data_IF_922515786380
#
_entry.id   IF_922515786380
#
_cell.length_a   1.000
_cell.length_b   1.000
_cell.length_c   1.000
_cell.angle_alpha   90.00
_cell.angle_beta   90.00
_cell.angle_gamma   90.00
#
_symmetry.space_group_name_H-M   'P 1'
#
loop_
_entity.id
_entity.type
_entity.pdbx_description
1 polymer ?
#
# COMPACT_ATOMS: atom_id res chain seq x y z
N UNK A 1 53.88 -53.05 -43.03
CA UNK A 1 54.36 -51.39 -42.80
C UNK A 1 52.53 -50.53 -42.37
N UNK A 2 52.37 -50.95 -41.01
CA UNK A 2 51.53 -50.34 -40.61
C UNK A 2 51.89 -50.13 -38.79
N UNK A 3 51.84 -48.82 -38.75
CA UNK A 3 52.03 -48.65 -37.25
C UNK A 3 50.88 -47.84 -36.67
N UNK A 4 50.22 -47.71 -35.53
CA UNK A 4 49.60 -47.34 -34.72
C UNK A 4 49.75 -46.13 -33.83
N UNK A 5 48.55 -44.95 -33.82
CA UNK A 5 48.57 -44.68 -33.00
C UNK A 5 47.82 -43.03 -32.97
N UNK A 6 46.08 -43.28 -32.90
CA UNK A 6 45.85 -42.68 -31.21
C UNK A 6 46.72 -41.48 -31.09
N UNK A 7 45.31 -40.41 -30.74
CA UNK A 7 45.53 -39.48 -30.01
C UNK A 7 44.33 -38.67 -29.87
N UNK A 8 43.63 -38.91 -28.89
CA UNK A 8 41.82 -38.29 -28.46
C UNK A 8 42.12 -37.12 -27.77
N UNK A 9 42.40 -36.01 -28.50
CA UNK A 9 42.16 -34.74 -27.81
C UNK A 9 40.75 -34.15 -27.11
N UNK A 10 40.72 -34.39 -25.84
CA UNK A 10 40.58 -34.66 -24.67
C UNK A 10 40.20 -33.06 -24.07
N UNK A 11 38.99 -32.68 -23.03
CA UNK A 11 39.03 -31.57 -22.52
C UNK A 11 38.62 -29.80 -23.19
N UNK A 12 37.83 -29.49 -23.04
CA UNK A 12 37.14 -28.85 -21.82
C UNK A 12 36.31 -27.36 -22.00
N UNK A 13 34.88 -28.25 -21.38
CA UNK A 13 33.77 -27.33 -21.33
C UNK A 13 33.91 -26.15 -19.85
N UNK A 14 33.98 -25.32 -20.09
CA UNK A 14 34.08 -24.23 -18.68
C UNK A 14 32.61 -24.46 -18.60
N UNK A 15 32.36 -25.16 -17.48
CA UNK A 15 30.86 -25.43 -16.69
C UNK A 15 31.06 -24.14 -15.86
N UNK A 16 30.38 -22.78 -16.95
CA UNK A 16 30.18 -21.77 -16.02
C UNK A 16 29.36 -21.47 -14.80
N UNK A 17 29.29 -21.58 -13.86
CA UNK A 17 28.67 -21.26 -13.00
C UNK A 17 27.72 -19.77 -13.10
N UNK A 18 26.87 -19.99 -13.69
CA UNK A 18 26.13 -18.33 -14.12
C UNK A 18 25.64 -18.08 -12.19
N UNK A 19 25.93 -17.15 -11.89
CA UNK A 19 25.37 -16.66 -10.23
C UNK A 19 24.79 -15.71 -10.92
N UNK A 20 22.90 -16.26 -10.91
CA UNK A 20 22.08 -15.33 -11.56
C UNK A 20 22.33 -14.32 -10.08
N UNK A 21 21.94 -13.34 -10.48
CA UNK A 21 21.82 -12.28 -9.20
C UNK A 21 19.94 -12.67 -8.79
N UNK A 22 19.90 -13.39 -7.45
CA UNK A 22 18.59 -13.44 -7.22
C UNK A 22 18.17 -12.39 -7.30
N UNK A 23 17.50 -11.18 -7.61
CA UNK A 23 16.55 -10.17 -7.42
C UNK A 23 15.69 -10.73 -6.61
N UNK A 24 16.10 -10.14 -5.14
CA UNK A 24 14.88 -10.38 -4.15
C UNK A 24 13.61 -9.62 -5.14
N UNK A 25 13.19 -9.95 -5.48
CA UNK A 25 11.19 -9.44 -5.32
C UNK A 25 11.05 -9.00 -4.03
N UNK A 26 11.32 -7.89 -3.80
CA UNK A 26 10.40 -7.31 -2.69
C UNK A 26 8.56 -7.72 -2.72
N UNK A 27 8.17 -9.15 -2.09
CA UNK A 27 7.02 -9.19 -1.96
C UNK A 27 6.31 -8.51 -1.10
N UNK A 28 7.14 -7.62 -0.30
CA UNK A 28 5.84 -6.72 0.97
C UNK A 28 5.08 -6.50 0.30
N UNK A 29 3.55 -7.01 0.25
CA UNK A 29 2.51 -6.92 0.35
C UNK A 29 1.42 -6.08 0.30
N UNK A 30 2.09 -4.52 0.26
CA UNK A 30 1.28 -3.23 -0.02
C UNK A 30 1.77 -3.07 -1.19
N UNK A 31 0.35 -3.04 -2.51
CA UNK A 31 -0.20 -2.67 -3.60
C UNK A 31 -0.07 -1.45 -3.49
N UNK A 32 0.72 -0.12 -4.39
CA UNK A 32 0.66 1.02 -4.37
C UNK A 32 -0.66 1.11 -5.55
N UNK A 33 -1.57 1.80 -4.90
CA UNK A 33 -2.72 2.07 -6.20
C UNK A 33 -2.23 3.58 -6.64
N UNK A 34 -1.84 4.78 -6.33
CA UNK A 34 -1.66 5.99 -6.72
C UNK A 34 -0.50 6.71 -6.14
N UNK A 35 0.22 7.32 -6.63
CA UNK A 35 0.76 8.40 -5.78
C UNK A 35 0.45 10.01 -6.48
N UNK A 36 0.89 10.78 -5.56
CA UNK A 36 0.24 12.32 -5.77
C UNK A 36 1.44 12.94 -5.02
N UNK A 37 1.41 14.14 -5.73
CA UNK A 37 2.30 15.31 -5.16
C UNK A 37 1.84 16.37 -4.31
N UNK A 38 0.10 16.38 -4.18
CA UNK A 38 -0.53 17.06 -3.49
C UNK A 38 -0.45 16.14 -1.45
N UNK A 39 -0.87 17.44 -0.41
CA UNK A 39 -0.44 16.61 0.79
C UNK A 39 -1.40 15.59 0.95
N UNK A 40 -1.32 14.39 1.91
CA UNK A 40 -1.97 13.69 2.01
C UNK A 40 -3.29 13.52 2.91
N UNK A 41 -3.54 14.94 3.54
CA UNK A 41 -4.85 15.32 3.89
C UNK A 41 -6.02 15.91 3.64
N UNK A 42 -5.88 16.21 1.82
CA UNK A 42 -6.20 16.29 0.81
C UNK A 42 -7.35 15.10 0.26
N UNK A 43 -6.67 13.88 0.79
CA UNK A 43 -7.81 12.75 0.38
C UNK A 43 -8.93 13.17 0.72
N UNK A 44 -9.38 13.60 1.85
CA UNK A 44 -10.63 13.08 2.62
C UNK A 44 -10.62 14.29 3.84
N UNK A 45 -11.75 13.96 4.36
CA UNK A 45 -12.23 14.81 6.55
C UNK A 45 -11.44 13.76 7.17
N UNK A 46 -10.74 14.48 8.15
CA UNK A 46 -9.64 14.21 9.58
C UNK A 46 -11.06 13.91 10.07
N UNK A 47 -11.45 12.49 10.47
CA UNK A 47 -12.26 12.12 11.62
C UNK A 47 -11.61 11.76 12.60
N UNK A 48 -12.26 12.82 14.10
CA UNK A 48 -11.60 12.92 15.02
C UNK A 48 -11.89 11.12 15.97
N UNK A 49 -13.04 11.12 15.79
CA UNK A 49 -13.81 10.00 16.44
C UNK A 49 -12.89 8.64 16.17
N UNK A 50 -13.00 8.66 14.34
CA UNK A 50 -13.10 7.43 14.31
C UNK A 50 -11.22 7.31 14.60
N UNK A 51 -10.22 8.23 14.13
CA UNK A 51 -9.19 8.24 14.51
C UNK A 51 -8.73 7.97 16.42
N UNK A 52 -9.63 8.38 16.98
CA UNK A 52 -9.72 7.91 18.55
C UNK A 52 -9.64 6.12 18.57
N UNK A 53 -10.56 6.35 17.69
CA UNK A 53 -11.15 4.49 17.76
C UNK A 53 -9.63 3.61 16.93
N UNK A 54 -9.00 4.52 16.07
CA UNK A 54 -8.30 3.50 15.34
C UNK A 54 -6.76 3.38 16.34
N UNK A 55 -6.67 4.72 17.08
CA UNK A 55 -5.33 4.20 18.21
C UNK A 55 -5.65 3.45 19.36
N UNK A 56 -6.93 2.97 19.49
CA UNK A 56 -7.74 1.97 20.12
C UNK A 56 -7.48 0.52 20.01
N UNK A 57 -6.98 0.48 18.55
CA UNK A 57 -7.22 -0.83 17.31
C UNK A 57 -8.49 -1.34 17.12
N UNK A 58 -9.48 0.09 17.05
CA UNK A 58 -10.93 -0.51 17.34
C UNK A 58 -11.83 0.01 15.83
N UNK A 59 -10.94 0.59 15.10
CA UNK A 59 -11.48 1.11 13.76
C UNK A 59 -10.06 1.04 12.81
N UNK A 60 -9.54 -0.06 12.46
CA UNK A 60 -8.02 -0.08 11.70
C UNK A 60 -8.36 -1.12 10.21
N UNK A 61 -7.05 -1.16 9.45
CA UNK A 61 -6.95 -2.32 8.98
C UNK A 61 -7.02 -4.01 9.13
N UNK A 62 -7.64 -4.28 8.62
CA UNK A 62 -7.21 -5.89 8.68
C UNK A 62 -6.31 -6.12 8.56
N UNK A 63 -5.65 -5.98 6.73
CA UNK A 63 -4.45 -6.16 6.50
C UNK A 63 -3.81 -4.60 6.78
N UNK A 64 -3.09 -4.42 7.33
CA UNK A 64 -1.82 -3.03 7.21
C UNK A 64 -1.96 -2.90 5.70
N UNK A 65 -1.41 -1.83 5.25
CA UNK A 65 -0.99 -1.65 3.80
C UNK A 65 -1.30 -2.22 2.53
N UNK A 66 -2.17 -3.24 2.83
CA UNK A 66 -2.94 -4.31 1.85
C UNK A 66 -2.65 -3.10 0.31
N UNK A 67 -3.12 -2.21 0.31
CA UNK A 67 -3.57 -0.97 -0.43
C UNK A 67 -3.39 0.15 0.08
N UNK A 68 -2.56 1.12 -0.53
CA UNK A 68 -2.11 2.47 -0.12
C UNK A 68 -2.11 3.84 -1.58
N UNK A 69 -2.20 4.75 -0.49
CA UNK A 69 -1.92 6.19 -1.72
C UNK A 69 -0.49 6.42 -1.16
N UNK A 70 0.43 6.98 -2.06
CA UNK A 70 1.54 7.39 -1.44
C UNK A 70 1.54 8.98 -2.18
N UNK A 71 2.29 10.10 -1.27
CA UNK A 71 1.67 11.24 -1.22
C UNK A 71 3.76 11.56 -1.11
N UNK A 72 3.99 12.36 -2.21
CA UNK A 72 5.56 12.30 -1.77
C UNK A 72 5.94 13.85 -2.89
N UNK A 73 4.52 14.65 -2.43
CA UNK A 73 4.82 16.28 -1.99
C UNK A 73 5.94 16.81 -1.18
N UNK A 74 6.13 17.64 -1.62
CA UNK A 74 7.37 18.65 -0.02
C UNK A 74 6.84 18.96 0.94
N UNK A 75 5.68 19.44 0.83
CA UNK A 75 4.48 19.19 2.35
C UNK A 75 3.29 18.15 2.41
N UNK A 76 3.43 17.94 3.32
CA UNK A 76 2.31 16.94 3.92
C UNK A 76 2.43 15.43 2.97
N UNK A 77 3.72 14.85 2.83
CA UNK A 77 4.04 13.93 2.68
C UNK A 77 3.58 12.83 3.34
N UNK A 78 3.60 11.64 2.88
CA UNK A 78 3.11 10.63 3.48
C UNK A 78 1.99 9.02 2.92
N UNK A 79 2.18 7.40 3.55
CA UNK A 79 1.78 6.45 2.81
C UNK A 79 0.56 6.50 4.02
N UNK A 80 -0.26 6.36 3.15
CA UNK A 80 -2.27 6.14 3.52
C UNK A 80 -2.80 4.54 3.09
N UNK A 81 -2.91 3.96 4.28
CA UNK A 81 -3.58 2.50 3.67
C UNK A 81 -5.03 2.56 3.77
N UNK A 82 -5.06 1.84 2.78
CA UNK A 82 -6.77 1.79 2.09
C UNK A 82 -8.11 0.94 2.77
N UNK A 83 -8.86 1.43 3.18
CA UNK A 83 -10.32 0.32 3.57
C UNK A 83 -11.62 1.11 3.14
N UNK A 84 -12.50 0.10 2.98
CA UNK A 84 -13.59 0.38 2.67
C UNK A 84 -14.61 0.19 3.65
N UNK A 85 -15.91 1.16 3.68
CA UNK A 85 -17.12 1.27 4.43
C UNK A 85 -17.97 -0.06 4.28
N UNK A 86 -17.89 -0.56 3.15
CA UNK A 86 -18.34 -1.97 2.66
C UNK A 86 -18.18 -3.42 3.40
N UNK A 87 -16.80 -3.24 4.13
CA UNK A 87 -16.28 -4.17 4.82
C UNK A 87 -15.34 -4.74 4.49
N UNK A 88 -14.57 -4.62 3.36
CA UNK A 88 -13.42 -4.95 2.22
C UNK A 88 -11.79 -3.44 3.01
N UNK A 89 -10.86 -4.64 3.47
CA UNK A 89 -10.04 -4.70 4.70
C UNK A 89 -10.23 -3.45 5.90
N UNK A 90 -11.26 -3.27 6.40
CA UNK A 90 -11.98 -2.65 7.59
C UNK A 90 -12.46 -3.71 8.93
N UNK A 91 -11.26 -3.11 9.98
CA UNK A 91 -11.93 -3.68 11.19
C UNK A 91 -12.70 -2.81 12.05
N UNK A 92 -14.23 -3.17 11.72
CA UNK A 92 -15.11 -1.81 12.29
C UNK A 92 -16.02 -2.98 13.50
N UNK A 93 -15.35 -3.50 14.51
CA UNK A 93 -16.48 -4.23 15.58
C UNK A 93 -17.64 -3.11 16.05
N UNK A 94 -17.51 -1.84 16.37
CA UNK A 94 -18.70 -0.94 16.30
C UNK A 94 -19.39 -0.65 15.50
N UNK A 95 -19.24 -0.88 14.32
CA UNK A 95 -20.09 -0.55 13.07
C UNK A 95 -20.37 0.85 12.86
N UNK A 96 -19.50 1.91 12.80
CA UNK A 96 -18.89 3.34 13.07
C UNK A 96 -18.89 3.78 11.49
N UNK A 97 -18.49 2.76 10.63
CA UNK A 97 -18.37 2.84 9.72
C UNK A 97 -19.79 3.60 8.21
N UNK A 98 -19.85 4.48 7.67
CA UNK A 98 -20.52 4.64 6.57
C UNK A 98 -20.19 3.87 5.68
N UNK A 99 -20.87 2.83 5.05
CA UNK A 99 -20.85 2.10 4.38
C UNK A 99 -20.42 2.43 2.69
N UNK A 100 -21.05 3.50 2.16
CA UNK A 100 -20.14 4.02 0.82
C UNK A 100 -18.88 4.66 0.75
N UNK A 101 -18.38 5.19 2.30
CA UNK A 101 -17.33 5.61 2.41
C UNK A 101 -16.46 4.73 1.87
N UNK A 102 -14.97 5.80 1.98
CA UNK A 102 -13.78 5.23 1.34
C UNK A 102 -12.89 5.72 3.18
N UNK A 103 -11.98 4.73 3.75
CA UNK A 103 -11.34 5.15 4.50
C UNK A 103 -9.75 5.14 4.29
N UNK A 104 -9.00 6.12 4.75
CA UNK A 104 -7.35 6.46 4.75
C UNK A 104 -6.83 6.32 5.82
N UNK A 105 -5.73 5.95 6.34
CA UNK A 105 -5.43 5.33 7.29
C UNK A 105 -3.89 6.10 7.43
N UNK A 106 -3.32 6.99 8.03
CA UNK A 106 -2.13 7.57 8.39
C UNK A 106 -1.80 6.90 9.58
N UNK A 107 -0.29 6.09 9.61
CA UNK A 107 0.15 5.21 10.65
C UNK A 107 -0.77 4.38 11.43
N UNK A 108 -1.72 3.86 10.63
CA UNK A 108 -2.26 2.29 11.30
C UNK A 108 -1.42 1.55 12.17
N UNK A 109 -2.32 1.08 13.27
CA UNK A 109 -1.74 0.13 14.19
C UNK A 109 -0.96 1.27 15.10
N UNK A 110 -0.54 2.48 14.93
CA UNK A 110 -0.11 3.14 16.27
C UNK A 110 -0.79 3.84 17.00
N UNK A 111 -0.31 4.64 18.32
CA UNK A 111 -0.96 5.40 18.85
C UNK A 111 -1.18 6.94 18.27
N UNK A 112 -0.35 7.45 17.48
CA UNK A 112 -0.45 8.22 16.40
C UNK A 112 -1.57 8.15 14.97
N UNK A 113 -2.12 7.74 14.89
CA UNK A 113 -3.29 6.81 14.02
C UNK A 113 -4.61 7.98 13.74
N UNK A 114 -4.41 7.89 12.90
CA UNK A 114 -5.13 9.26 12.01
C UNK A 114 -5.98 8.38 10.99
N UNK A 115 -7.16 9.13 11.13
CA UNK A 115 -8.23 8.49 10.07
C UNK A 115 -9.39 9.27 9.51
N UNK A 116 -8.92 9.41 7.86
CA UNK A 116 -9.73 10.26 7.14
C UNK A 116 -10.41 9.97 5.92
N UNK A 117 -11.77 10.07 6.08
CA UNK A 117 -12.56 9.47 5.18
C UNK A 117 -13.26 10.06 3.65
N UNK A 118 -13.46 9.60 3.21
CA UNK A 118 -14.45 10.52 1.81
C UNK A 118 -15.94 9.38 1.41
N UNK A 119 -16.40 10.21 1.23
CA UNK A 119 -18.17 9.69 0.40
C UNK A 119 -18.58 10.01 -0.70
N UNK A 120 -18.93 9.77 -1.65
CA UNK A 120 -19.95 10.17 -2.83
C UNK A 120 -20.25 11.40 -2.49
N UNK A 121 -21.13 11.64 -1.72
CA UNK A 121 -22.08 12.57 -1.33
C UNK A 121 -20.41 14.04 -0.84
N UNK A 122 -19.93 13.80 -0.32
CA UNK A 122 -19.01 14.84 -0.62
C UNK A 122 -18.18 15.41 -1.56
N UNK A 123 -18.06 14.52 -2.47
CA UNK A 123 -17.54 14.63 -4.21
C UNK A 123 -18.76 15.37 -4.72
N UNK A 124 -20.24 15.40 -4.93
CA UNK A 124 -20.82 16.08 -4.97
C UNK A 124 -20.81 17.61 -4.75
N UNK A 125 -20.52 17.92 -3.19
CA UNK A 125 -20.41 19.08 -2.83
C UNK A 125 -19.23 20.11 -3.52
N UNK A 126 -18.14 19.18 -3.30
CA UNK A 126 -16.67 19.40 -3.89
C UNK A 126 -17.02 20.40 -5.37
N UNK A 127 -17.95 19.32 -5.79
CA UNK A 127 -17.82 19.43 -7.29
C UNK A 127 -19.27 20.84 -7.63
N UNK A 128 -20.28 20.83 -6.45
CA UNK A 128 -20.94 22.28 -6.50
C UNK A 128 -20.52 23.33 -5.97
N UNK A 129 -18.49 23.43 -6.08
CA UNK A 129 -18.14 23.98 -4.82
C UNK A 129 -18.56 24.23 -3.70
N UNK A 130 -18.87 23.64 -2.73
CA UNK A 130 -19.67 23.86 -1.19
C UNK A 130 -18.09 23.17 -0.55
N UNK A 131 -17.82 23.51 0.93
CA UNK A 131 -17.02 23.15 1.14
C UNK A 131 -17.42 21.65 2.00
N UNK A 132 -15.97 21.49 2.02
CA UNK A 132 -16.18 19.60 2.88
C UNK A 132 -16.11 19.66 4.47
N UNK A 133 -17.14 19.36 4.77
CA UNK A 133 -17.56 19.25 6.48
C UNK A 133 -18.21 17.44 6.45
#
# INVERSE_FOLDING_TARGET
MTRRALALLALSLPAGLALSPALAQDTSGAKVLMRSTAPYNDVGVLSPELSTLCTQGLFNQQTLNRLTIEFIGPVGAGVLGIAKGDGWNLKDPQRRADRTASYFFLRDGTSGCEVYYFTPAMKQKKDAGQPLQ
#
